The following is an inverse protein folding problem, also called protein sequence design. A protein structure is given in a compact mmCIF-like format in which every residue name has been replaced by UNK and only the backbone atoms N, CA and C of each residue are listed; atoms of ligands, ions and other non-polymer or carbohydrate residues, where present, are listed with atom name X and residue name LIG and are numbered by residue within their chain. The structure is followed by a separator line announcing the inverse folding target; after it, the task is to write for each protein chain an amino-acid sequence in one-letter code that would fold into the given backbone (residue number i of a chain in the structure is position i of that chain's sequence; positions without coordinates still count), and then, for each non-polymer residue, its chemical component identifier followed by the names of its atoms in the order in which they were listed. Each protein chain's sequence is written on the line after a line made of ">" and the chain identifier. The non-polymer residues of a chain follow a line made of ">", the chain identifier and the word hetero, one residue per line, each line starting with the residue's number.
data_IF_701178122735
#
_entry.id   IF_701178122735
#
_cell.length_a   1.000
_cell.length_b   1.000
_cell.length_c   1.000
_cell.angle_alpha   90.00
_cell.angle_beta   90.00
_cell.angle_gamma   90.00
#
_symmetry.space_group_name_H-M   'P 1'
#
loop_
_entity.id
_entity.type
_entity.pdbx_description
1 polymer ?
#
# COMPACT_ATOMS: atom_id res chain seq x y z
N UNK A 1 20.34 5.33 8.98
CA UNK A 1 19.31 5.08 7.88
C UNK A 1 18.46 4.18 8.27
N UNK A 2 17.51 3.93 8.95
CA UNK A 2 16.66 2.65 9.50
C UNK A 2 15.60 2.94 8.30
N UNK A 3 15.12 2.19 8.37
CA UNK A 3 14.39 1.09 7.00
C UNK A 3 13.58 0.45 7.97
N UNK A 4 12.13 0.98 7.23
CA UNK A 4 11.07 0.89 8.30
C UNK A 4 10.00 -0.93 7.44
N UNK A 5 10.30 -1.86 8.17
CA UNK A 5 9.54 -3.27 7.78
C UNK A 5 7.96 -3.03 8.31
N UNK A 6 7.27 -3.14 7.70
CA UNK A 6 5.62 -3.54 7.98
C UNK A 6 4.92 -4.73 7.90
N UNK A 7 4.81 -5.66 8.79
CA UNK A 7 4.36 -6.83 8.71
C UNK A 7 2.89 -7.30 9.00
N UNK A 8 2.25 -7.45 7.86
CA UNK A 8 1.18 -7.83 8.48
C UNK A 8 0.59 -9.64 8.55
N UNK A 9 -0.40 -9.38 9.20
CA UNK A 9 -0.80 -11.31 9.39
C UNK A 9 -1.77 -11.42 8.00
N UNK A 10 -1.69 -12.94 7.40
CA UNK A 10 -2.74 -12.80 5.89
C UNK A 10 -4.03 -13.66 7.07
N UNK A 11 -5.01 -13.80 6.12
CA UNK A 11 -6.27 -14.30 6.56
C UNK A 11 -5.93 -15.56 6.75
N UNK A 12 -4.98 -16.76 5.67
CA UNK A 12 -5.20 -17.99 6.26
C UNK A 12 -3.86 -18.31 6.98
N UNK A 13 -3.33 -17.17 7.47
CA UNK A 13 -2.60 -17.72 8.70
C UNK A 13 -0.59 -16.79 7.79
N UNK A 14 -0.13 -16.75 9.02
CA UNK A 14 1.62 -16.06 8.40
C UNK A 14 1.65 -14.80 8.32
N UNK A 15 2.42 -14.31 7.37
CA UNK A 15 3.02 -13.06 7.32
C UNK A 15 2.96 -12.62 6.08
N UNK A 16 2.97 -11.54 5.44
CA UNK A 16 3.12 -10.69 4.53
C UNK A 16 4.13 -9.59 5.04
N UNK A 17 4.96 -9.16 4.42
CA UNK A 17 5.94 -8.51 5.40
C UNK A 17 6.80 -6.75 3.54
N UNK A 18 6.63 -6.22 3.82
CA UNK A 18 7.09 -4.93 2.87
C UNK A 18 8.33 -3.81 3.28
N UNK A 19 9.46 -2.97 2.84
CA UNK A 19 9.56 -2.13 3.38
C UNK A 19 8.94 -0.64 3.05
N UNK A 20 8.74 0.07 4.07
CA UNK A 20 7.47 1.14 4.07
C UNK A 20 8.15 2.18 3.05
N UNK A 21 9.81 2.53 3.06
CA UNK A 21 10.22 3.36 2.57
C UNK A 21 10.34 2.78 0.78
N UNK A 22 10.45 1.67 0.71
CA UNK A 22 10.64 1.04 -0.76
C UNK A 22 9.42 -0.21 -0.88
N UNK A 23 8.51 0.21 -0.85
CA UNK A 23 6.99 -0.36 -0.95
C UNK A 23 7.23 -2.07 -2.16
N UNK A 24 8.37 -2.01 -2.89
CA UNK A 24 8.20 -2.96 -4.05
C UNK A 24 9.21 -4.18 -3.66
N UNK A 25 10.10 -3.49 -2.36
CA UNK A 25 10.95 -4.88 -1.88
C UNK A 25 9.52 -5.28 -0.49
N UNK A 26 9.10 -6.43 -1.13
CA UNK A 26 7.83 -7.71 -0.21
C UNK A 26 8.53 -8.77 -0.14
N UNK A 27 7.87 -9.24 0.96
CA UNK A 27 8.22 -10.89 1.07
C UNK A 27 6.96 -11.14 1.84
N UNK A 28 7.10 -12.96 2.14
CA UNK A 28 6.21 -13.40 2.56
C UNK A 28 6.65 -14.68 3.55
N UNK A 29 6.14 -15.12 4.73
CA UNK A 29 6.86 -16.72 5.73
C UNK A 29 5.35 -17.10 6.42
N UNK A 30 5.58 -18.03 6.64
CA UNK A 30 4.74 -19.31 7.70
C UNK A 30 4.89 -18.57 9.09
N UNK A 31 5.96 -17.87 9.59
CA UNK A 31 6.38 -17.10 10.78
C UNK A 31 6.81 -15.58 10.72
N UNK A 32 6.54 -14.95 11.98
CA UNK A 32 7.01 -13.83 11.47
C UNK A 32 8.86 -13.69 11.57
N UNK A 33 9.54 -14.68 12.09
CA UNK A 33 10.93 -14.99 11.90
C UNK A 33 11.46 -14.73 10.43
N UNK A 34 10.51 -16.54 9.63
CA UNK A 34 10.74 -16.72 8.20
C UNK A 34 10.67 -15.26 7.46
N UNK A 35 9.29 -14.54 7.66
CA UNK A 35 8.99 -13.35 6.71
C UNK A 35 9.98 -12.28 6.87
N UNK A 36 10.90 -12.19 8.46
CA UNK A 36 12.08 -11.15 8.62
C UNK A 36 13.21 -12.02 7.95
N UNK A 37 13.80 -12.91 7.54
CA UNK A 37 14.49 -13.41 6.93
C UNK A 37 14.70 -13.47 5.77
N UNK A 38 13.15 -13.54 4.82
CA UNK A 38 12.98 -13.40 3.49
C UNK A 38 12.85 -12.20 2.82
N UNK A 39 12.69 -11.32 4.01
CA UNK A 39 12.59 -9.90 3.30
C UNK A 39 13.72 -9.31 3.44
N UNK A 40 14.99 -9.78 4.86
CA UNK A 40 16.21 -9.67 4.29
C UNK A 40 17.12 -9.83 3.66
N UNK A 41 16.81 -11.36 2.72
CA UNK A 41 17.23 -11.51 1.44
C UNK A 41 16.42 -11.06 0.32
N UNK A 42 15.37 -10.52 0.49
CA UNK A 42 14.73 -9.72 -0.90
C UNK A 42 15.18 -8.17 -1.01
N UNK A 43 16.03 -7.35 0.28
CA UNK A 43 16.54 -6.44 0.13
C UNK A 43 17.86 -6.25 -0.29
N UNK A 44 18.79 -7.38 0.07
CA UNK A 44 20.10 -7.58 -0.54
C UNK A 44 19.50 -8.07 -1.94
N UNK A 45 18.97 -8.89 -2.57
CA UNK A 45 18.87 -8.60 -3.94
C UNK A 45 18.56 -8.26 -4.37
N UNK A 46 17.73 -7.11 -4.19
CA UNK A 46 17.00 -5.85 -4.40
C UNK A 46 18.27 -5.02 -4.83
N UNK A 47 19.06 -4.87 -3.68
CA UNK A 47 19.94 -3.85 -3.65
C UNK A 47 21.57 -4.03 -4.86
N UNK A 48 21.66 -5.91 -4.96
CA UNK A 48 22.57 -6.28 -6.12
C UNK A 48 22.09 -5.62 -7.27
N UNK A 49 20.69 -6.04 -7.98
CA UNK A 49 20.30 -5.51 -8.80
C UNK A 49 20.43 -4.26 -9.40
N UNK A 50 19.98 -3.33 -8.41
CA UNK A 50 20.25 -1.45 -8.79
C UNK A 50 21.53 -1.34 -8.83
N UNK A 51 22.29 -2.45 -8.21
CA UNK A 51 23.85 -1.79 -8.40
C UNK A 51 24.35 -1.93 -9.60
N UNK A 52 24.21 -3.52 -10.23
CA UNK A 52 24.48 -3.50 -11.48
C UNK A 52 23.81 -3.02 -12.62
N UNK A 53 22.13 -2.82 -12.56
CA UNK A 53 21.71 -1.46 -13.07
C UNK A 53 22.71 0.12 -13.37
N UNK A 54 22.82 0.41 -12.26
CA UNK A 54 23.66 1.83 -11.62
C UNK A 54 25.16 1.11 -13.24
N UNK A 55 25.80 0.15 -12.48
CA UNK A 55 27.19 0.03 -13.65
C UNK A 55 26.80 0.16 -14.82
N UNK A 56 25.72 -0.60 -15.17
CA UNK A 56 25.60 -0.33 -16.81
C UNK A 56 25.04 0.93 -16.92
N UNK A 57 24.45 1.74 -16.53
CA UNK A 57 24.29 3.34 -16.86
C UNK A 57 25.79 3.95 -16.77
N UNK A 58 26.54 3.49 -15.91
CA UNK A 58 28.05 4.41 -15.94
C UNK A 58 28.90 3.34 -17.58
N UNK A 59 28.77 2.50 -17.54
CA UNK A 59 29.23 1.53 -18.69
C UNK A 59 28.73 2.31 -20.28
N UNK A 60 27.67 2.60 -20.24
CA UNK A 60 27.04 3.33 -21.35
C UNK A 60 27.96 5.14 -21.41
N UNK A 61 28.78 5.82 -21.04
CA UNK A 61 29.05 6.88 -21.17
C UNK A 61 28.65 8.08 -20.42
N UNK A 62 27.75 7.63 -19.82
CA UNK A 62 26.97 8.97 -19.36
C UNK A 62 27.63 9.74 -18.25
N UNK A 63 27.30 10.73 -17.94
CA UNK A 63 28.15 11.81 -17.34
C UNK A 63 27.26 11.21 -15.65
N UNK A 64 28.14 10.73 -14.80
CA UNK A 64 27.59 10.22 -13.85
C UNK A 64 28.54 10.60 -13.06
N UNK A 65 27.47 10.95 -11.13
CA UNK A 65 28.19 11.94 -10.26
C UNK A 65 27.50 10.35 -9.25
N UNK A 66 28.47 10.18 -8.05
CA UNK A 66 27.83 9.41 -6.58
C UNK A 66 27.90 10.47 -5.85
N UNK A 67 26.72 10.30 -5.10
CA UNK A 67 27.27 11.26 -3.69
C UNK A 67 26.16 10.77 -2.46
N UNK A 68 27.10 10.56 -1.02
CA UNK A 68 25.85 10.05 -0.19
C UNK A 68 24.66 10.35 0.21
N UNK A 69 23.48 9.70 0.34
CA UNK A 69 22.08 10.22 0.53
C UNK A 69 21.67 9.47 2.00
N UNK A 70 21.30 10.43 2.42
CA UNK A 70 20.66 10.29 3.85
C UNK A 70 19.10 10.40 4.29
N UNK A 71 18.22 9.57 4.59
CA UNK A 71 17.36 10.15 4.80
C UNK A 71 17.51 10.66 6.14
N UNK A 72 16.61 11.78 6.21
CA UNK A 72 16.22 12.86 7.25
C UNK A 72 15.11 12.05 8.01
N UNK A 73 15.41 11.43 9.97
CA UNK A 73 14.42 10.53 10.20
C UNK A 73 13.41 11.50 10.50
N UNK A 74 11.93 11.05 9.72
CA UNK A 74 10.51 12.01 9.71
C UNK A 74 9.81 11.04 11.34
N UNK A 75 9.66 12.37 12.10
CA UNK A 75 8.97 12.53 13.24
C UNK A 75 8.58 10.92 12.90
N UNK A 76 8.47 10.37 14.19
CA UNK A 76 7.64 8.93 14.59
C UNK A 76 5.84 9.27 13.99
N UNK A 77 5.27 8.71 13.33
CA UNK A 77 3.58 8.68 12.73
C UNK A 77 2.89 8.46 14.21
N UNK A 78 2.66 9.56 14.71
CA UNK A 78 1.56 9.63 15.75
C UNK A 78 0.50 8.20 15.63
N UNK A 79 0.60 6.90 16.25
CA UNK A 79 -0.21 5.90 15.82
C UNK A 79 -1.78 6.67 16.79
N UNK A 80 -1.80 7.78 16.78
CA UNK A 80 -2.83 8.71 17.66
C UNK A 80 -3.85 8.96 16.50
N UNK A 81 -2.84 9.44 15.40
CA UNK A 81 -3.71 9.96 14.40
C UNK A 81 -4.79 9.22 13.66
N UNK A 82 -5.88 9.11 13.78
CA UNK A 82 -6.91 8.20 12.77
C UNK A 82 -6.41 8.62 11.45
N UNK A 83 -6.69 7.57 11.41
CA UNK A 83 -6.63 6.77 9.22
C UNK A 83 -6.91 7.41 8.55
N UNK A 84 -6.88 8.55 7.37
CA UNK A 84 -7.52 9.22 6.61
C UNK A 84 -8.38 8.47 6.27
N UNK A 85 -9.56 9.55 6.26
CA UNK A 85 -11.34 8.77 6.34
C UNK A 85 -11.12 8.38 5.01
N UNK A 86 -10.91 6.86 4.78
CA UNK A 86 -11.03 6.38 3.72
C UNK A 86 -12.28 6.30 2.95
N UNK A 87 -12.65 6.16 1.36
CA UNK A 87 -13.80 6.72 0.99
C UNK A 87 -14.83 6.41 1.29
N UNK A 88 -15.08 4.68 1.49
CA UNK A 88 -15.99 4.35 2.45
C UNK A 88 -16.71 5.22 3.40
N UNK A 89 -16.04 5.68 4.26
CA UNK A 89 -16.25 5.92 5.80
C UNK A 89 -16.36 7.79 5.72
N UNK A 90 -16.04 8.28 4.57
CA UNK A 90 -16.05 9.71 4.27
C UNK A 90 -18.03 9.70 3.67
N UNK A 91 -17.88 8.33 2.39
CA UNK A 91 -19.31 8.59 2.16
C UNK A 91 -20.38 8.51 2.77
N UNK A 92 -20.44 6.82 3.91
CA UNK A 92 -21.31 7.20 5.21
C UNK A 92 -21.27 8.41 5.99
N UNK A 93 -20.70 9.41 6.14
CA UNK A 93 -20.32 10.54 6.76
C UNK A 93 -21.68 11.77 6.12
N UNK A 94 -21.09 11.77 4.89
CA UNK A 94 -22.49 12.65 3.90
C UNK A 94 -24.01 12.03 3.67
N UNK A 95 -23.60 10.41 3.78
CA UNK A 95 -24.96 9.67 3.35
C UNK A 95 -25.77 9.99 4.48
N UNK A 96 -26.82 11.03 4.42
CA UNK A 96 -27.40 11.03 6.07
C UNK A 96 -28.43 9.57 6.40
N UNK A 97 -28.81 9.19 7.50
CA UNK A 97 -29.55 8.70 8.02
C UNK A 97 -30.72 8.24 7.25
N UNK A 98 -30.93 7.44 6.21
CA UNK A 98 -32.27 7.13 5.46
C UNK A 98 -33.25 6.98 6.45
N UNK A 99 -34.24 7.76 6.21
CA UNK A 99 -35.43 7.48 7.16
C UNK A 99 -36.39 7.21 6.22
N UNK A 100 -36.41 5.86 5.93
CA UNK A 100 -37.52 5.21 4.51
C UNK A 100 -36.97 3.76 4.80
N UNK A 101 -37.99 2.76 5.95
CA UNK A 101 -37.60 1.13 5.86
C UNK A 101 -39.03 0.51 5.01
N UNK A 102 -39.27 1.14 3.62
CA UNK A 102 -39.53 0.60 3.01
C UNK A 102 -38.87 0.79 1.50
N UNK A 103 -38.07 -0.56 1.63
CA UNK A 103 -37.90 -1.04 0.64
C UNK A 103 -38.49 -0.90 -1.18
N UNK A 104 -39.75 -1.29 -0.96
CA UNK A 104 -40.36 -1.57 -2.10
C UNK A 104 -40.85 0.19 -2.77
N UNK A 105 -40.89 0.70 -1.85
CA UNK A 105 -40.73 2.63 -2.30
C UNK A 105 -39.62 3.01 -2.30
N UNK A 106 -38.60 2.53 -1.94
CA UNK A 106 -37.15 3.04 -2.79
C UNK A 106 -37.06 2.33 -4.01
N UNK A 107 -37.15 1.15 -4.33
CA UNK A 107 -37.24 0.45 -5.73
C UNK A 107 -38.09 1.05 -6.86
N UNK A 108 -39.18 1.43 -6.44
CA UNK A 108 -40.31 2.03 -7.06
C UNK A 108 -39.87 3.64 -7.73
N UNK A 109 -39.07 4.20 -6.80
CA UNK A 109 -38.43 5.74 -6.90
C UNK A 109 -37.58 5.42 -8.29
N UNK A 110 -36.68 4.53 -7.84
CA UNK A 110 -35.32 4.17 -8.49
C UNK A 110 -35.65 3.76 -10.18
N UNK A 111 -37.12 2.61 -9.82
CA UNK A 111 -36.67 2.47 -11.60
C UNK A 111 -38.02 3.34 -11.66
N UNK A 112 -38.86 4.15 -11.61
CA UNK A 112 -39.70 5.21 -12.25
C UNK A 112 -38.31 6.00 -12.96
N UNK A 113 -37.70 6.56 -12.42
CA UNK A 113 -36.69 6.95 -13.31
C UNK A 113 -35.76 6.32 -14.63
N UNK A 114 -35.92 4.75 -14.49
CA UNK A 114 -35.12 4.31 -15.30
C UNK A 114 -35.58 4.13 -16.73
N UNK A 115 -34.39 4.95 -17.62
CA UNK A 115 -35.10 4.95 -19.30
C UNK A 115 -34.89 3.12 -19.83
N UNK A 116 -35.97 2.40 -20.35
CA UNK A 116 -35.87 0.95 -21.05
C UNK A 116 -33.72 1.73 -21.82
N UNK A 117 -33.21 0.82 -22.14
CA UNK A 117 -32.45 0.40 -22.73
C UNK A 117 -32.77 -0.01 -24.35
N UNK A 118 -32.81 0.81 -25.29
CA UNK A 118 -32.88 0.63 -26.06
C UNK A 118 -31.44 -0.04 -26.91
N UNK A 119 -31.62 -1.12 -27.60
CA UNK A 119 -30.02 -1.30 -27.95
C UNK A 119 -30.34 -1.42 -29.84
#
# INVERSE_FOLDING_TARGET
>A
MHLTAVFVEALDGGYTVFVEEFPEVISQGQTLDEARENLRHALERRRGIHHAFAEQVVARGHRVIREPYAFVDHLPRDEQQPPAPTPARALLACAGVWEGDDLDACLDTVYATRQPVTW
#
